data_IF_515045326185
#
_entry.id   IF_515045326185
#
_cell.length_a   1.000
_cell.length_b   1.000
_cell.length_c   1.000
_cell.angle_alpha   90.00
_cell.angle_beta   90.00
_cell.angle_gamma   90.00
#
_symmetry.space_group_name_H-M   'P 1'
#
loop_
_entity.id
_entity.type
_entity.pdbx_description
1 polymer ?
#
# COMPACT_ATOMS: atom_id res chain seq x y z
N UNK A 1 -11.69 -11.91 15.99
CA UNK A 1 -11.59 -13.03 15.09
C UNK A 1 -11.86 -12.50 13.41
N UNK A 2 -12.73 -12.02 13.32
CA UNK A 2 -13.08 -11.51 11.70
C UNK A 2 -12.49 -11.90 11.06
N UNK A 3 -11.04 -10.99 10.95
CA UNK A 3 -9.74 -10.81 10.43
C UNK A 3 -8.54 -11.88 9.95
N UNK A 4 -9.14 -12.37 10.90
CA UNK A 4 -8.28 -14.08 11.05
C UNK A 4 -8.71 -15.13 10.33
N UNK A 5 -10.29 -15.14 10.20
CA UNK A 5 -10.92 -15.82 9.47
C UNK A 5 -11.09 -15.68 7.92
N UNK A 6 -10.98 -14.33 7.60
CA UNK A 6 -11.12 -13.80 6.16
C UNK A 6 -9.39 -13.71 5.62
N UNK A 7 -8.30 -13.31 6.07
CA UNK A 7 -7.22 -14.56 5.87
C UNK A 7 -7.28 -15.16 5.78
N UNK A 8 -7.71 -16.21 6.43
CA UNK A 8 -7.33 -18.05 6.52
C UNK A 8 -8.24 -18.20 5.06
N UNK A 9 -9.21 -17.52 4.39
CA UNK A 9 -10.10 -18.01 3.92
C UNK A 9 -9.63 -17.25 2.53
N UNK A 10 -8.57 -16.33 2.36
CA UNK A 10 -8.00 -15.50 1.27
C UNK A 10 -6.71 -16.59 0.64
N UNK A 11 -5.76 -16.97 1.87
CA UNK A 11 -4.71 -17.86 1.98
C UNK A 11 -5.29 -19.16 1.20
N UNK A 12 -6.71 -19.88 1.79
CA UNK A 12 -7.02 -20.88 1.41
C UNK A 12 -7.45 -21.37 -0.32
N UNK A 13 -8.14 -19.82 -0.33
CA UNK A 13 -8.78 -20.09 -2.03
C UNK A 13 -7.25 -19.71 -3.17
N UNK A 14 -6.36 -19.12 -2.37
CA UNK A 14 -4.70 -18.78 -3.17
C UNK A 14 -4.30 -19.99 -3.25
N UNK A 15 -4.17 -20.72 -2.62
CA UNK A 15 -3.64 -22.06 -2.53
C UNK A 15 -4.27 -23.12 -3.56
N UNK A 16 -5.73 -23.10 -3.34
CA UNK A 16 -6.43 -23.73 -4.37
C UNK A 16 -6.20 -23.60 -6.03
N UNK A 17 -6.01 -21.97 -6.02
CA UNK A 17 -5.52 -21.29 -7.36
C UNK A 17 -4.00 -21.46 -7.66
N UNK A 18 -3.14 -21.86 -6.95
CA UNK A 18 -1.76 -22.30 -7.41
C UNK A 18 -1.72 -23.60 -7.60
N UNK A 19 -2.57 -24.18 -7.13
CA UNK A 19 -2.47 -25.88 -7.08
C UNK A 19 -2.94 -26.52 -8.81
N UNK A 20 -4.40 -25.45 -8.66
CA UNK A 20 -4.82 -25.26 -10.29
C UNK A 20 -4.14 -25.12 -11.27
N UNK A 21 -3.34 -24.17 -10.57
CA UNK A 21 -2.00 -23.74 -12.11
C UNK A 21 -0.89 -24.31 -11.71
N UNK A 22 -0.90 -25.16 -11.03
CA UNK A 22 0.48 -25.97 -10.94
C UNK A 22 1.30 -25.12 -10.46
N UNK A 23 1.09 -24.24 -9.67
CA UNK A 23 2.57 -23.66 -8.86
C UNK A 23 2.62 -24.05 -7.67
N UNK A 24 3.93 -25.15 -7.53
CA UNK A 24 4.08 -25.87 -6.40
C UNK A 24 4.88 -24.71 -5.05
N UNK A 25 3.67 -24.34 -3.69
CA UNK A 25 4.31 -23.68 -3.10
C UNK A 25 5.49 -24.29 -2.43
N UNK A 26 6.76 -24.01 -1.51
CA UNK A 26 7.63 -24.54 -0.89
C UNK A 26 6.65 -24.78 0.51
N UNK A 27 7.18 -26.33 0.11
CA UNK A 27 6.79 -26.84 1.86
C UNK A 27 7.95 -26.46 3.01
N UNK A 28 6.38 -25.97 3.98
CA UNK A 28 7.84 -25.61 5.13
C UNK A 28 7.71 -26.61 6.36
N UNK A 29 8.62 -27.23 6.89
CA UNK A 29 8.48 -28.68 7.56
C UNK A 29 8.46 -27.28 8.90
N UNK A 30 7.41 -27.66 9.94
CA UNK A 30 7.07 -27.42 11.08
C UNK A 30 8.63 -27.14 11.94
N UNK A 31 9.09 -28.47 11.91
CA UNK A 31 10.69 -28.95 12.59
C UNK A 31 11.53 -27.73 12.56
N UNK A 32 11.87 -27.41 10.68
CA UNK A 32 12.86 -26.82 10.25
C UNK A 32 12.50 -25.26 10.44
N UNK A 33 11.23 -24.65 10.64
CA UNK A 33 10.73 -23.71 10.99
C UNK A 33 11.29 -22.71 12.41
N UNK A 34 11.22 -24.08 13.35
CA UNK A 34 11.23 -24.70 14.32
C UNK A 34 12.80 -23.69 14.95
N UNK A 35 13.86 -24.11 13.97
CA UNK A 35 15.43 -24.12 14.02
C UNK A 35 15.70 -22.83 13.24
N UNK A 36 15.58 -22.78 12.16
CA UNK A 36 15.62 -21.48 11.67
C UNK A 36 15.22 -20.82 11.70
N UNK A 37 13.99 -20.38 12.42
CA UNK A 37 12.86 -19.44 11.97
C UNK A 37 13.83 -17.98 13.15
N UNK A 38 14.42 -18.36 14.30
CA UNK A 38 14.95 -17.19 15.08
C UNK A 38 16.20 -16.93 14.78
N UNK A 39 17.19 -17.66 14.46
CA UNK A 39 18.45 -17.09 13.95
C UNK A 39 17.73 -16.40 12.36
N UNK A 40 18.16 -16.60 11.51
CA UNK A 40 17.48 -15.99 10.16
C UNK A 40 16.80 -14.88 10.83
N UNK A 41 15.72 -14.87 11.59
CA UNK A 41 14.78 -13.28 11.67
C UNK A 41 15.99 -12.45 12.49
N UNK A 42 16.59 -13.35 13.65
CA UNK A 42 17.96 -11.87 14.28
C UNK A 42 18.77 -11.68 13.04
N UNK A 43 19.60 -12.41 12.34
CA UNK A 43 20.35 -11.92 11.35
C UNK A 43 19.74 -10.90 10.66
N UNK A 44 18.83 -10.96 9.94
CA UNK A 44 17.74 -9.83 9.01
C UNK A 44 17.55 -8.87 9.90
N UNK A 45 17.10 -8.85 10.99
CA UNK A 45 17.09 -7.65 11.66
C UNK A 45 18.08 -7.29 12.04
N UNK A 46 19.63 -7.52 12.68
CA UNK A 46 20.99 -6.81 12.37
C UNK A 46 21.45 -6.54 11.07
N UNK A 47 20.91 -7.27 10.27
CA UNK A 47 20.91 -6.48 8.77
C UNK A 47 20.54 -5.43 8.32
N UNK A 48 19.47 -5.20 8.90
CA UNK A 48 18.23 -4.32 8.52
C UNK A 48 18.81 -3.05 9.80
N UNK A 49 19.05 -3.19 10.53
CA UNK A 49 19.82 -1.80 11.91
C UNK A 49 21.42 -1.76 11.42
N UNK A 50 21.94 -2.45 10.78
CA UNK A 50 23.35 -2.08 10.22
C UNK A 50 22.97 -1.23 8.92
N UNK A 51 22.74 -2.06 8.09
CA UNK A 51 21.71 -0.82 6.72
C UNK A 51 21.56 1.01 7.38
N UNK A 52 20.89 0.76 8.55
CA UNK A 52 20.09 1.81 9.07
C UNK A 52 21.17 2.67 9.85
N UNK A 53 22.62 2.00 10.17
CA UNK A 53 23.13 3.56 10.99
C UNK A 53 24.55 3.44 10.02
N UNK A 54 24.63 2.84 8.56
CA UNK A 54 25.40 2.71 7.85
C UNK A 54 24.97 3.93 6.89
N UNK A 55 26.62 4.92 6.59
CA UNK A 55 26.95 6.07 5.76
C UNK A 55 25.40 5.78 4.30
N UNK A 56 24.95 6.86 4.38
CA UNK A 56 23.78 6.79 2.88
C UNK A 56 24.00 6.39 2.36
N UNK A 57 25.28 6.80 1.34
CA UNK A 57 25.89 6.05 0.05
C UNK A 57 25.96 4.68 0.19
N UNK A 58 26.58 3.95 0.95
CA UNK A 58 26.79 2.80 1.44
C UNK A 58 25.50 1.67 1.48
N UNK A 59 24.78 2.05 2.45
CA UNK A 59 23.19 1.61 2.52
C UNK A 59 22.53 1.57 1.24
N UNK A 60 22.69 3.13 0.36
CA UNK A 60 21.84 2.83 -0.82
C UNK A 60 22.53 1.97 -1.80
N UNK A 61 23.70 1.63 -1.83
CA UNK A 61 24.55 0.64 -2.91
C UNK A 61 24.77 -0.95 -2.46
N UNK A 62 24.18 -1.18 -1.51
CA UNK A 62 23.59 -2.26 -0.47
C UNK A 62 22.65 -2.62 -0.98
N UNK A 63 21.45 -1.61 -0.72
CA UNK A 63 20.10 -2.24 -0.96
C UNK A 63 19.88 -2.15 -2.70
N UNK A 64 20.79 -1.27 -3.22
CA UNK A 64 20.20 -1.24 -5.35
C UNK A 64 21.29 -3.17 -5.04
N UNK A 65 22.35 -3.48 -4.88
CA UNK A 65 22.85 -4.71 -4.94
C UNK A 65 22.17 -6.03 -4.65
N UNK A 66 21.66 -5.77 -3.27
CA UNK A 66 20.73 -6.43 -2.57
C UNK A 66 19.61 -7.52 -3.99
N UNK A 67 18.67 -5.79 -3.90
CA UNK A 67 17.53 -5.77 -5.10
C UNK A 67 17.60 -6.16 -6.34
N UNK A 68 19.08 -5.98 -6.93
CA UNK A 68 19.21 -6.44 -8.47
C UNK A 68 19.49 -7.98 -8.04
N UNK A 69 20.13 -8.43 -7.24
CA UNK A 69 20.26 -9.63 -7.13
C UNK A 69 19.10 -10.28 -6.91
N UNK A 70 18.19 -9.94 -5.76
CA UNK A 70 16.58 -10.52 -6.17
C UNK A 70 15.86 -10.55 -7.19
N UNK A 71 16.63 -9.58 -8.19
CA UNK A 71 15.62 -9.50 -9.34
C UNK A 71 16.15 -10.21 -10.42
N UNK A 72 16.92 -11.06 -10.14
CA UNK A 72 17.61 -12.01 -11.10
C UNK A 72 18.74 -10.88 -12.03
N UNK A 73 18.76 -10.08 -11.93
CA UNK A 73 19.89 -8.50 -12.17
C UNK A 73 18.89 -8.48 -13.63
N UNK A 74 17.86 -8.41 -13.58
CA UNK A 74 16.98 -7.78 -15.04
C UNK A 74 16.99 -6.44 -14.76
N UNK A 75 16.93 -5.76 -15.37
CA UNK A 75 16.69 -4.42 -15.33
C UNK A 75 15.28 -3.55 -15.97
N UNK A 76 14.68 -3.02 -15.70
CA UNK A 76 13.11 -2.06 -16.82
C UNK A 76 14.19 -0.88 -16.55
N UNK A 77 13.31 -0.20 -17.88
CA UNK A 77 13.92 1.10 -18.68
C UNK A 77 13.07 1.79 -18.07
N UNK A 78 13.71 3.27 -17.78
CA UNK A 78 12.85 4.35 -17.41
C UNK A 78 12.22 4.97 -18.58
N UNK A 79 11.20 5.08 -18.09
CA UNK A 79 10.25 5.73 -19.04
C UNK A 79 10.29 7.27 -19.60
N UNK A 80 9.89 7.78 -20.62
CA UNK A 80 10.53 8.74 -21.31
C UNK A 80 10.73 10.14 -20.61
N UNK A 81 9.14 10.30 -19.76
CA UNK A 81 9.30 11.33 -18.56
C UNK A 81 9.66 11.46 -17.72
N UNK A 82 10.67 10.36 -17.06
CA UNK A 82 11.41 10.30 -15.59
C UNK A 82 12.08 11.55 -15.46
N UNK A 83 13.08 12.20 -16.10
CA UNK A 83 13.62 13.63 -15.88
C UNK A 83 12.37 14.57 -15.66
N UNK A 84 11.61 14.83 -16.26
CA UNK A 84 10.42 16.03 -16.38
C UNK A 84 10.11 15.73 -14.62
N UNK A 85 9.64 14.80 -14.98
CA UNK A 85 8.55 14.69 -13.46
C UNK A 85 9.21 14.37 -11.78
N UNK A 86 11.06 13.87 -12.03
CA UNK A 86 11.83 14.28 -11.20
C UNK A 86 11.93 15.93 -10.79
N UNK A 87 12.34 16.72 -11.81
CA UNK A 87 12.60 18.36 -12.35
C UNK A 87 11.00 18.76 -11.71
N UNK A 88 10.21 18.62 -12.34
CA UNK A 88 8.31 18.90 -11.38
C UNK A 88 8.60 18.76 -9.60
N UNK A 89 9.05 17.61 -9.70
CA UNK A 89 8.94 17.25 -7.86
C UNK A 89 10.03 18.15 -7.24
N UNK A 90 11.36 18.55 -7.46
CA UNK A 90 12.07 19.42 -7.34
C UNK A 90 11.64 20.94 -7.35
N UNK A 91 11.25 21.65 -8.15
CA UNK A 91 10.47 22.52 -7.97
C UNK A 91 9.17 22.47 -7.39
N UNK A 92 7.86 21.79 -6.82
CA UNK A 92 7.45 21.87 -5.87
C UNK A 92 7.77 21.66 -4.24
N UNK A 93 8.79 21.17 -4.43
CA UNK A 93 9.61 20.60 -3.02
C UNK A 93 9.85 21.97 -2.26
N UNK A 94 10.45 22.77 -3.65
CA UNK A 94 11.34 24.35 -3.02
C UNK A 94 10.65 25.45 -3.37
N UNK A 95 9.18 25.24 -4.02
CA UNK A 95 8.36 25.94 -3.72
C UNK A 95 7.50 26.24 -2.43
N UNK A 96 7.30 24.61 -2.08
CA UNK A 96 6.69 24.28 -0.60
C UNK A 96 7.61 25.17 0.62
N UNK A 97 9.08 24.81 0.27
CA UNK A 97 9.79 25.35 1.34
C UNK A 97 9.54 26.67 1.18
N UNK A 98 9.80 27.63 -0.03
CA UNK A 98 9.80 29.02 0.35
C UNK A 98 8.56 29.32 0.59
N UNK A 99 7.47 28.82 0.36
CA UNK A 99 6.14 29.43 1.04
C UNK A 99 5.95 28.69 2.47
N UNK A 100 6.46 27.88 3.03
CA UNK A 100 6.42 27.01 4.42
C UNK A 100 6.90 27.08 5.47
N UNK A 101 8.52 27.89 4.92
CA UNK A 101 9.58 27.68 5.40
C UNK A 101 10.38 25.97 6.31
N UNK A 102 9.85 24.98 5.37
CA UNK A 102 9.82 24.08 6.02
C UNK A 102 10.01 22.86 4.18
N UNK A 103 10.73 21.99 4.18
CA UNK A 103 10.77 20.84 3.00
C UNK A 103 9.92 19.91 3.41
N UNK A 104 8.96 20.16 2.72
CA UNK A 104 8.29 18.86 2.40
C UNK A 104 8.47 17.26 3.21
N UNK A 105 8.05 16.86 3.38
CA UNK A 105 7.79 15.33 3.93
C UNK A 105 8.02 14.11 2.39
N UNK A 106 8.89 13.18 2.15
CA UNK A 106 8.09 12.62 0.46
C UNK A 106 7.59 11.38 0.63
N UNK A 107 6.95 10.26 0.34
CA UNK A 107 6.51 9.35 0.09
C UNK A 107 6.33 9.25 -1.42
N UNK A 108 7.17 7.88 -1.61
CA UNK A 108 7.04 7.25 -3.24
C UNK A 108 6.40 6.55 -3.22
N UNK A 109 4.84 6.33 -3.70
CA UNK A 109 4.20 5.44 -3.75
C UNK A 109 4.28 4.23 -5.16
N UNK A 110 3.96 3.09 -4.60
CA UNK A 110 4.50 2.28 -6.02
C UNK A 110 2.96 1.67 -6.22
N UNK A 111 2.99 1.17 -7.54
CA UNK A 111 2.19 0.12 -7.89
C UNK A 111 2.48 -1.07 -7.23
N UNK A 112 1.25 -1.81 -7.19
CA UNK A 112 1.60 -3.08 -6.72
C UNK A 112 1.90 -4.39 -8.26
N UNK A 113 2.86 -4.54 -8.55
CA UNK A 113 2.91 -5.70 -10.01
C UNK A 113 2.08 -6.82 -9.56
N UNK A 114 1.15 -7.68 -10.64
CA UNK A 114 0.81 -8.88 -10.40
C UNK A 114 2.00 -10.09 -9.91
N UNK A 115 1.76 -10.80 -8.75
CA UNK A 115 2.69 -12.06 -7.93
C UNK A 115 2.27 -13.35 -8.92
N UNK A 116 3.02 -12.84 -10.11
CA UNK A 116 3.10 -13.92 -10.48
C UNK A 116 4.52 -14.21 -10.80
N UNK A 117 4.92 -15.95 -10.83
CA UNK A 117 6.34 -15.99 -10.77
C UNK A 117 7.32 -15.78 -11.62
N UNK A 118 6.69 -15.28 -12.82
CA UNK A 118 7.53 -14.47 -14.03
C UNK A 118 7.23 -13.30 -13.70
N UNK A 119 6.65 -12.15 -12.87
CA UNK A 119 6.33 -10.88 -12.83
C UNK A 119 6.90 -10.30 -11.43
N UNK A 120 7.42 -11.58 -10.39
CA UNK A 120 7.81 -11.03 -8.93
C UNK A 120 8.75 -10.40 -8.86
N UNK A 121 9.95 -10.34 -10.20
CA UNK A 121 11.16 -9.67 -10.25
C UNK A 121 10.83 -7.95 -10.16
N UNK A 122 9.45 -7.74 -10.63
CA UNK A 122 8.78 -6.90 -10.80
C UNK A 122 8.81 -5.99 -9.59
N UNK A 123 8.16 -6.91 -8.56
CA UNK A 123 8.42 -5.82 -7.21
C UNK A 123 9.52 -5.32 -6.64
N UNK A 124 10.81 -6.03 -7.30
CA UNK A 124 12.05 -5.71 -6.46
C UNK A 124 12.64 -4.52 -7.47
N UNK A 125 12.23 -4.51 -8.52
CA UNK A 125 12.73 -3.50 -9.63
C UNK A 125 11.82 -2.03 -9.11
N UNK A 126 10.44 -2.33 -8.92
CA UNK A 126 9.62 -1.31 -8.55
C UNK A 126 10.73 -0.70 -7.51
N UNK A 127 10.57 -1.23 -6.36
CA UNK A 127 11.52 -1.21 -5.27
C UNK A 127 13.01 -0.05 -5.82
N UNK A 128 13.50 -0.73 -6.48
CA UNK A 128 15.32 -0.29 -6.58
C UNK A 128 14.87 1.17 -7.54
N UNK A 129 13.88 1.12 -8.38
CA UNK A 129 13.26 2.51 -9.02
C UNK A 129 12.93 3.32 -7.93
N UNK A 130 12.38 2.89 -7.13
CA UNK A 130 11.77 3.93 -5.78
C UNK A 130 13.32 4.67 -5.16
N UNK A 131 14.22 3.90 -5.02
CA UNK A 131 15.14 4.44 -4.44
C UNK A 131 15.81 5.02 -5.55
N UNK A 132 16.27 5.19 -6.44
CA UNK A 132 17.00 5.67 -7.82
C UNK A 132 15.65 6.97 -8.02
N UNK A 133 14.89 7.29 -7.96
CA UNK A 133 13.98 8.29 -7.84
C UNK A 133 14.26 9.15 -6.58
N UNK A 134 14.19 8.85 -5.22
CA UNK A 134 14.30 9.33 -4.84
C UNK A 134 15.80 10.08 -4.23
N UNK A 135 16.81 9.24 -4.38
CA UNK A 135 18.53 9.48 -4.78
C UNK A 135 18.02 10.75 -6.01
N UNK A 136 17.26 10.37 -7.28
CA UNK A 136 17.53 11.54 -8.14
C UNK A 136 17.07 12.80 -7.62
N UNK A 137 16.26 12.79 -7.14
CA UNK A 137 15.31 14.47 -6.78
C UNK A 137 16.29 14.51 -4.84
N UNK A 138 17.31 14.30 -4.56
CA UNK A 138 17.56 15.18 -3.29
C UNK A 138 19.20 14.36 -2.82
N UNK A 139 19.37 13.42 -3.45
CA UNK A 139 21.13 13.06 -3.41
C UNK A 139 20.80 11.80 -2.48
N UNK A 140 21.53 12.06 -1.05
CA UNK A 140 21.83 10.64 -0.31
C UNK A 140 21.38 11.70 1.25
N UNK A 141 21.23 13.04 1.22
CA UNK A 141 20.90 13.96 2.04
C UNK A 141 20.02 13.05 3.27
N UNK A 142 18.79 12.14 2.54
CA UNK A 142 18.09 11.58 3.72
C UNK A 142 17.83 10.15 3.52
N UNK A 143 17.73 9.41 5.22
CA UNK A 143 17.05 8.04 4.86
C UNK A 143 16.31 7.76 4.28
N UNK A 144 16.20 6.79 3.40
CA UNK A 144 15.04 6.19 2.97
C UNK A 144 14.43 5.18 3.53
N UNK A 145 13.19 5.19 4.24
CA UNK A 145 12.41 4.00 4.65
C UNK A 145 11.51 3.58 4.04
N UNK A 146 11.31 1.91 4.06
CA UNK A 146 10.58 1.08 3.31
C UNK A 146 9.17 1.05 4.24
N UNK A 147 7.67 1.29 3.38
CA UNK A 147 6.71 0.32 3.96
C UNK A 147 6.38 -0.57 3.22
N UNK A 148 6.72 -1.66 3.28
CA UNK A 148 6.41 -3.10 2.51
C UNK A 148 5.08 -3.34 3.23
N UNK A 149 4.19 -3.75 2.66
CA UNK A 149 2.94 -4.66 3.72
C UNK A 149 3.14 -6.15 2.69
N UNK A 150 3.81 -6.79 3.84
CA UNK A 150 4.33 -7.97 3.12
C UNK A 150 2.82 -8.76 3.72
N UNK A 151 2.18 -9.39 3.03
CA UNK A 151 1.33 -10.57 2.68
C UNK A 151 1.43 -11.81 3.44
N UNK A 152 0.77 -12.39 4.30
CA UNK A 152 0.83 -14.04 4.68
C UNK A 152 1.27 -15.02 3.49
N UNK A 153 0.67 -14.52 2.53
CA UNK A 153 0.80 -15.44 1.33
C UNK A 153 1.90 -15.02 0.87
N UNK A 154 2.43 -13.91 0.45
CA UNK A 154 3.45 -13.77 -0.77
C UNK A 154 4.59 -14.26 0.02
N UNK A 155 4.78 -14.23 1.75
CA UNK A 155 5.49 -14.85 2.58
C UNK A 155 5.98 -16.02 2.36
N UNK A 156 4.77 -16.77 2.41
CA UNK A 156 4.54 -18.49 2.11
C UNK A 156 5.01 -18.74 1.18
N UNK A 157 5.03 -17.71 -0.39
CA UNK A 157 5.87 -18.33 -1.36
C UNK A 157 6.87 -18.71 -1.91
N UNK A 158 7.68 -17.78 -0.75
CA UNK A 158 9.14 -18.11 -0.53
C UNK A 158 9.76 -18.95 0.06
N UNK A 159 10.90 -19.55 -0.28
CA UNK A 159 11.67 -20.48 0.30
C UNK A 159 11.99 -20.07 2.25
N UNK A 160 11.80 -20.87 2.82
CA UNK A 160 11.52 -20.33 4.69
C UNK A 160 13.01 -19.41 4.89
N UNK A 161 14.25 -20.01 4.46
CA UNK A 161 15.05 -19.23 4.89
C UNK A 161 15.31 -17.98 4.21
N UNK A 162 14.40 -17.65 3.07
CA UNK A 162 14.20 -16.18 2.70
C UNK A 162 13.38 -15.57 3.34
N UNK A 163 12.03 -16.20 3.27
CA UNK A 163 11.17 -16.05 4.22
C UNK A 163 11.88 -14.96 5.71
N UNK A 164 12.47 -15.91 6.54
CA UNK A 164 12.80 -15.90 7.74
C UNK A 164 13.82 -14.74 7.51
N UNK A 165 14.80 -14.61 6.93
CA UNK A 165 15.25 -13.45 6.84
C UNK A 165 15.01 -12.11 6.25
N UNK A 166 13.97 -12.06 5.69
CA UNK A 166 13.73 -10.72 5.18
C UNK A 166 12.52 -10.31 5.63
N UNK A 167 11.85 -11.20 6.38
CA UNK A 167 11.16 -10.42 7.98
C UNK A 167 11.67 -10.46 9.08
N UNK A 168 13.40 -10.08 9.26
CA UNK A 168 13.82 -9.71 10.08
C UNK A 168 14.41 -8.68 9.67
N UNK A 169 15.44 -8.38 8.40
CA UNK A 169 15.37 -6.99 7.45
C UNK A 169 14.86 -5.81 7.64
N UNK A 170 13.51 -6.46 7.24
CA UNK A 170 11.68 -5.88 7.08
C UNK A 170 11.57 -4.77 8.53
N UNK A 171 12.31 -5.27 9.71
CA UNK A 171 11.77 -4.69 10.93
C UNK A 171 13.53 -3.61 11.40
N UNK A 172 14.71 -4.26 11.10
CA UNK A 172 15.70 -3.32 11.20
C UNK A 172 16.04 -2.15 10.46
N UNK A 173 15.48 -2.40 9.34
CA UNK A 173 15.96 -1.12 8.47
C UNK A 173 14.61 -0.45 7.56
N UNK A 174 13.50 -1.04 7.67
CA UNK A 174 12.29 -0.36 7.04
C UNK A 174 11.42 -0.74 8.32
N UNK A 175 9.98 0.15 7.56
CA UNK A 175 8.73 0.16 8.26
C UNK A 175 7.87 -0.53 8.61
N UNK A 176 8.45 -2.42 8.84
CA UNK A 176 7.83 -3.27 8.14
C UNK A 176 6.44 -3.69 8.67
N UNK A 177 5.83 -4.13 7.64
CA UNK A 177 4.07 -4.90 8.47
C UNK A 177 4.99 -6.13 8.55
N UNK A 178 4.58 -6.58 9.65
CA UNK A 178 4.46 -8.24 9.74
C UNK A 178 2.89 -8.66 10.15
N UNK A 179 2.12 -9.24 9.25
CA UNK A 179 0.74 -9.23 9.49
C UNK A 179 1.04 -10.93 10.93
N UNK A 180 1.85 -10.98 11.47
CA UNK A 180 1.53 -12.52 12.13
C UNK A 180 2.97 -12.02 13.69
N UNK A 181 2.98 -10.74 14.32
CA UNK A 181 3.49 -10.43 15.69
C UNK A 181 3.22 -11.52 16.35
N UNK A 182 1.72 -11.98 16.60
CA UNK A 182 0.72 -12.86 17.29
C UNK A 182 1.18 -14.83 17.04
N UNK A 183 1.47 -15.14 15.82
CA UNK A 183 1.65 -16.06 15.51
C UNK A 183 2.99 -16.81 16.38
N UNK A 184 4.10 -15.46 16.36
CA UNK A 184 5.80 -15.99 16.72
C UNK A 184 5.41 -16.43 18.31
N UNK A 185 6.21 -17.61 18.45
CA UNK A 185 5.85 -18.05 19.56
C UNK A 185 7.60 -17.67 20.88
N UNK A 186 6.99 -17.35 22.34
CA UNK A 186 7.78 -17.39 22.99
C UNK A 186 7.97 -15.91 22.92
N UNK A 187 9.95 -16.09 23.23
CA UNK A 187 10.71 -14.31 23.40
C UNK A 187 10.77 -13.99 21.96
N UNK A 188 10.24 -14.45 20.74
CA UNK A 188 10.52 -13.54 19.10
C UNK A 188 8.85 -12.83 19.55
N UNK A 189 8.16 -13.44 20.15
CA UNK A 189 6.90 -12.26 20.68
C UNK A 189 6.99 -11.26 21.38
N UNK A 190 7.69 -11.30 21.99
CA UNK A 190 8.57 -9.69 22.64
C UNK A 190 9.39 -8.80 21.89
N UNK A 191 10.27 -9.55 21.28
CA UNK A 191 11.22 -9.22 20.71
C UNK A 191 10.50 -8.30 19.34
N UNK A 192 9.38 -8.82 18.91
CA UNK A 192 8.96 -8.40 17.73
C UNK A 192 7.79 -8.23 18.16
N UNK A 193 7.07 -7.83 19.20
CA UNK A 193 5.63 -6.86 19.46
C UNK A 193 5.56 -5.75 18.36
N UNK A 194 6.75 -4.97 18.60
CA UNK A 194 6.81 -3.54 17.79
C UNK A 194 6.79 -3.55 16.44
N UNK A 195 5.99 -4.39 16.10
CA UNK A 195 6.04 -4.80 14.65
C UNK A 195 4.35 -4.95 14.27
N UNK A 196 3.40 -4.76 14.96
CA UNK A 196 2.24 -4.60 14.85
C UNK A 196 1.38 -3.42 14.45
N UNK A 197 0.35 -3.48 13.15
CA UNK A 197 -0.30 -2.51 12.51
C UNK A 197 -0.30 -1.09 13.48
N UNK A 198 -0.57 -1.10 14.32
CA UNK A 198 -1.12 0.09 14.88
C UNK A 198 0.15 0.67 15.45
N UNK A 199 1.33 -0.03 15.54
CA UNK A 199 2.37 0.91 15.51
C UNK A 199 3.48 1.19 14.39
N UNK A 200 2.99 0.72 13.12
CA UNK A 200 3.43 1.11 11.96
C UNK A 200 2.84 2.28 11.70
N UNK A 201 1.42 2.52 11.59
CA UNK A 201 0.68 3.65 11.17
C UNK A 201 1.57 4.99 12.22
N UNK A 202 1.69 4.55 13.35
CA UNK A 202 2.66 5.48 14.54
C UNK A 202 4.27 5.60 13.56
N UNK A 203 4.67 4.66 13.37
CA UNK A 203 6.00 5.04 12.84
C UNK A 203 5.98 5.55 11.73
N UNK A 204 5.24 5.22 10.61
CA UNK A 204 5.25 6.55 9.87
C UNK A 204 5.02 7.23 9.73
N UNK A 205 3.86 7.67 10.69
CA UNK A 205 3.84 9.43 11.12
C UNK A 205 4.69 9.98 11.31
N UNK A 206 5.74 9.50 12.49
CA UNK A 206 7.23 9.38 13.00
C UNK A 206 7.89 10.14 12.19
N UNK A 207 8.26 9.01 11.18
CA UNK A 207 9.02 8.95 10.11
C UNK A 207 8.76 10.21 9.06
N UNK A 208 7.53 10.59 8.81
CA UNK A 208 6.94 11.77 7.91
C UNK A 208 7.56 12.82 8.62
N UNK A 209 7.10 13.26 9.96
CA UNK A 209 6.96 14.36 10.54
C UNK A 209 8.71 15.01 10.67
N UNK A 210 9.52 13.69 10.84
CA UNK A 210 11.19 13.91 10.93
C UNK A 210 11.62 14.28 9.00
N UNK A 211 10.60 14.04 8.62
CA UNK A 211 11.03 14.53 6.57
C UNK A 211 11.47 13.17 6.35
N UNK A 212 11.54 12.24 6.95
CA UNK A 212 12.34 10.99 6.41
C UNK A 212 11.40 11.00 4.87
N UNK A 213 11.98 9.86 3.70
CA UNK A 213 11.65 9.99 2.79
C UNK A 213 11.12 7.96 2.59
N UNK A 214 9.64 8.34 2.48
CA UNK A 214 9.12 7.04 2.14
C UNK A 214 8.99 6.13 1.26
N UNK A 215 9.31 5.18 1.23
CA UNK A 215 8.34 3.91 0.13
C UNK A 215 7.40 3.59 0.37
N UNK A 216 6.43 3.64 -0.17
CA UNK A 216 5.01 2.25 0.44
C UNK A 216 4.62 1.91 -0.94
N UNK A 217 4.27 0.76 -1.06
CA UNK A 217 3.41 -0.07 -1.45
C UNK A 217 1.93 0.20 -1.82
N UNK A 218 1.35 0.60 -2.44
CA UNK A 218 -0.52 1.02 -2.20
C UNK A 218 -0.87 -0.01 -1.95
N UNK A 219 -0.85 -1.26 -3.20
CA UNK A 219 -1.34 -2.58 -2.62
C UNK A 219 -0.66 -3.64 -2.03
N UNK A 220 -0.92 -4.01 -0.49
CA UNK A 220 -0.12 -4.94 0.20
C UNK A 220 -0.63 -6.53 -0.08
N UNK A 221 -0.48 -6.71 -1.25
CA UNK A 221 -0.98 -8.02 -1.24
C UNK A 221 -0.93 -8.84 -2.41
N UNK A 222 -0.99 -9.98 -2.54
CA UNK A 222 -1.53 -10.62 -3.87
C UNK A 222 -2.47 -10.14 -4.26
N UNK A 223 -2.28 -9.56 -5.76
CA UNK A 223 -3.05 -8.62 -6.48
C UNK A 223 -4.97 -8.55 -6.15
N UNK A 224 -5.08 -9.57 -6.47
CA UNK A 224 -6.33 -10.51 -6.27
C UNK A 224 -6.82 -10.18 -5.06
N UNK A 225 -6.00 -10.82 -3.80
CA UNK A 225 -7.10 -11.21 -2.55
C UNK A 225 -6.61 -9.59 -2.05
N UNK A 226 -6.03 -9.02 -2.33
CA UNK A 226 -5.76 -7.33 -1.88
C UNK A 226 -6.71 -6.86 -2.45
N UNK A 227 -7.00 -6.53 -3.61
CA UNK A 227 -8.73 -6.17 -4.11
C UNK A 227 -9.48 -6.42 -3.31
N UNK A 228 -10.07 -7.45 -3.20
CA UNK A 228 -11.11 -7.80 -2.74
C UNK A 228 -11.34 -7.14 -1.08
N UNK A 229 -10.33 -7.58 -0.37
CA UNK A 229 -10.10 -7.60 1.07
C UNK A 229 -10.07 -5.62 1.01
N UNK A 230 -9.69 -5.13 0.37
CA UNK A 230 -9.36 -3.07 0.30
C UNK A 230 -10.69 -2.96 0.21
N UNK A 231 -11.20 -3.14 -1.66
CA UNK A 231 -12.50 -3.05 -1.74
C UNK A 231 -13.35 -3.13 -0.69
N UNK A 232 -13.85 -3.91 -0.14
CA UNK A 232 -14.83 -4.41 0.94
C UNK A 232 -14.42 -3.39 1.81
N UNK A 233 -13.02 -3.47 2.51
CA UNK A 233 -12.95 -2.17 3.71
C UNK A 233 -13.14 -0.76 3.48
N UNK A 234 -12.61 0.01 2.26
CA UNK A 234 -13.38 1.28 1.64
C UNK A 234 -14.59 1.34 1.92
N UNK A 235 -15.37 0.09 1.16
CA UNK A 235 -17.11 0.41 0.72
C UNK A 235 -17.12 -0.07 2.03
N UNK A 236 -17.17 -0.71 3.40
CA UNK A 236 -17.25 -0.70 4.30
C UNK A 236 -17.35 0.59 5.25
N UNK A 237 -16.30 1.40 5.08
CA UNK A 237 -15.53 2.38 5.80
C UNK A 237 -16.37 3.78 4.83
N UNK A 238 -17.19 3.61 4.02
CA UNK A 238 -18.19 4.70 3.33
C UNK A 238 -19.31 4.29 3.66
N UNK A 239 -19.63 3.03 4.13
CA UNK A 239 -21.02 2.75 4.94
C UNK A 239 -21.05 2.75 6.11
N UNK A 240 -19.87 3.08 7.28
CA UNK A 240 -20.22 3.17 8.17
C UNK A 240 -19.97 4.68 8.71
N UNK A 241 -20.23 5.81 7.80
CA UNK A 241 -19.89 7.12 7.95
C UNK A 241 -21.90 6.98 8.90
N UNK A 242 -22.45 7.06 8.61
CA UNK A 242 -23.79 6.85 9.30
C UNK A 242 -23.83 5.96 10.40
N UNK A 243 -22.95 4.89 10.94
CA UNK A 243 -23.57 3.67 12.17
C UNK A 243 -23.32 4.66 13.80
N UNK A 244 -23.99 4.57 14.59
CA UNK A 244 -24.20 5.02 15.82
C UNK A 244 -23.14 4.68 16.62
N UNK A 245 -22.92 3.25 16.69
CA UNK A 245 -22.32 2.35 17.75
C UNK A 245 -20.84 2.01 17.13
N UNK A 246 -19.72 1.17 18.03
CA UNK A 246 -18.94 0.81 17.70
C UNK A 246 -18.94 -0.67 17.34
N UNK A 247 -19.80 -1.33 18.12
CA UNK A 247 -20.19 -2.73 17.91
C UNK A 247 -20.66 -2.98 16.95
N UNK A 248 -21.81 -2.24 16.92
CA UNK A 248 -22.16 -2.44 15.43
C UNK A 248 -22.11 -2.80 13.88
N UNK A 249 -20.83 -1.74 13.81
CA UNK A 249 -19.64 -1.18 13.13
C UNK A 249 -19.05 -2.60 12.78
N UNK A 250 -18.70 -3.64 14.21
CA UNK A 250 -17.65 -4.84 13.76
C UNK A 250 -18.66 -6.05 13.10
N UNK A 251 -20.05 -6.02 13.79
CA UNK A 251 -20.73 -6.45 13.02
C UNK A 251 -21.01 -7.02 11.34
N UNK A 252 -21.04 -5.77 11.09
CA UNK A 252 -21.46 -5.15 9.81
C UNK A 252 -20.56 -5.47 9.12
N UNK A 253 -19.28 -5.13 9.50
CA UNK A 253 -17.76 -5.42 8.83
C UNK A 253 -17.64 -7.32 8.36
N UNK A 254 -18.21 -7.66 9.26
CA UNK A 254 -17.90 -9.07 9.39
C UNK A 254 -19.15 -9.81 8.29
N UNK A 255 -20.55 -9.33 8.65
CA UNK A 255 -21.65 -9.61 7.54
C UNK A 255 -21.03 -9.08 6.59
N UNK A 256 -20.72 -7.79 5.85
CA UNK A 256 -20.11 -7.51 4.74
C UNK A 256 -18.95 -8.97 4.24
N UNK A 257 -18.29 -8.78 4.93
CA UNK A 257 -17.35 -9.71 4.47
C UNK A 257 -17.60 -11.46 4.55
N UNK A 258 -18.45 -11.60 5.33
CA UNK A 258 -19.43 -13.65 4.75
C UNK A 258 -20.40 -13.01 3.53
N UNK A 259 -20.93 -11.68 3.10
CA UNK A 259 -21.38 -11.77 2.00
C UNK A 259 -20.45 -12.11 0.78
N UNK A 260 -19.49 -11.35 0.93
CA UNK A 260 -18.61 -11.48 -0.29
C UNK A 260 -17.55 -12.87 -0.19
N UNK A 261 -17.44 -13.13 1.02
CA UNK A 261 -16.99 -14.15 1.33
C UNK A 261 -17.84 -16.31 0.93
N UNK A 262 -18.74 -15.51 0.59
CA UNK A 262 -20.05 -16.74 0.50
C UNK A 262 -19.29 -17.94 -0.21
N UNK A 263 -19.17 -19.44 -0.16
CA UNK A 263 -18.86 -20.13 -1.21
C UNK A 263 -20.11 -20.89 -2.08
N UNK A 264 -20.47 -19.73 -2.58
CA UNK A 264 -21.97 -19.78 -3.72
C UNK A 264 -20.81 -19.77 -5.11
N UNK A 265 -21.75 -19.63 -6.31
CA UNK A 265 -21.13 -19.71 -7.37
C UNK A 265 -21.12 -18.35 -7.78
N UNK A 266 -21.94 -17.33 -7.17
CA UNK A 266 -22.24 -16.16 -7.38
C UNK A 266 -21.19 -15.47 -6.13
N UNK A 267 -20.58 -15.38 -5.73
CA UNK A 267 -19.60 -15.02 -4.57
C UNK A 267 -18.51 -14.32 -5.60
N UNK A 268 -17.69 -13.22 -5.38
CA UNK A 268 -16.90 -12.60 -5.57
C UNK A 268 -15.21 -13.93 -5.72
N UNK A 269 -15.27 -14.61 -4.77
CA UNK A 269 -14.05 -16.01 -4.73
C UNK A 269 -14.63 -16.87 -5.36
N UNK A 270 -15.96 -16.80 -6.18
CA UNK A 270 -16.52 -18.00 -7.56
C UNK A 270 -16.02 -17.95 -8.35
N UNK A 271 -16.69 -16.79 -8.81
CA UNK A 271 -16.83 -15.84 -10.53
C UNK A 271 -17.00 -14.49 -10.38
N UNK A 272 -16.41 -13.64 -10.91
CA UNK A 272 -15.03 -13.84 -11.50
C UNK A 272 -14.06 -13.06 -10.99
N UNK A 273 -12.78 -13.78 -9.97
CA UNK A 273 -11.46 -13.36 -9.47
C UNK A 273 -10.71 -12.66 -10.47
N UNK A 274 -10.91 -13.31 -11.70
CA UNK A 274 -9.97 -12.33 -13.01
C UNK A 274 -10.57 -11.62 -13.81
N UNK A 275 -11.92 -11.64 -14.11
CA UNK A 275 -12.42 -10.98 -14.88
C UNK A 275 -12.29 -9.46 -14.32
N UNK A 276 -12.03 -9.17 -12.99
CA UNK A 276 -12.12 -7.91 -12.37
C UNK A 276 -13.86 -7.10 -12.41
N UNK A 277 -14.71 -8.48 -12.75
CA UNK A 277 -15.94 -7.87 -12.78
C UNK A 277 -16.94 -8.20 -11.31
N UNK A 278 -17.54 -7.44 -11.35
CA UNK A 278 -18.99 -7.99 -10.16
C UNK A 278 -19.91 -8.55 -10.21
N UNK A 279 -20.16 -9.53 -10.37
CA UNK A 279 -21.52 -10.34 -10.90
C UNK A 279 -22.80 -9.39 -10.43
N UNK A 280 -23.92 -9.47 -11.61
CA UNK A 280 -24.78 -8.84 -10.85
C UNK A 280 -25.82 -9.06 -9.86
N UNK A 281 -25.48 -10.01 -9.81
CA UNK A 281 -26.41 -10.85 -7.80
C UNK A 281 -25.90 -10.39 -7.16
N UNK A 282 -24.19 -10.21 -7.00
CA UNK A 282 -23.95 -9.89 -5.71
C UNK A 282 -23.65 -7.76 -6.15
N UNK A 283 -23.94 -7.48 -6.91
CA UNK A 283 -24.87 -5.99 -7.08
C UNK A 283 -25.87 -6.03 -6.44
N UNK A 284 -26.68 -6.18 -6.98
CA UNK A 284 -27.84 -6.13 -6.50
C UNK A 284 -27.83 -6.73 -4.53
N UNK A 285 -27.36 -8.15 -3.64
CA UNK A 285 -26.96 -7.83 -2.55
C UNK A 285 -26.26 -6.77 -1.89
N UNK A 286 -25.45 -6.09 -2.73
CA UNK A 286 -24.70 -4.82 -2.12
C UNK A 286 -25.50 -3.94 -2.05
N UNK A 287 -26.56 -3.59 -2.77
CA UNK A 287 -27.38 -2.49 -2.82
C UNK A 287 -28.12 -2.82 -1.58
N UNK A 288 -28.59 -4.06 -1.92
CA UNK A 288 -29.68 -4.40 -0.50
C UNK A 288 -28.94 -4.60 1.14
N UNK A 289 -27.71 -5.25 0.97
CA UNK A 289 -26.98 -5.08 2.16
C UNK A 289 -26.64 -3.39 2.48
N UNK A 290 -26.67 -2.62 1.62
CA UNK A 290 -26.48 -0.63 1.88
C UNK A 290 -27.71 -0.20 2.27
N UNK A 291 -29.22 -0.51 1.77
CA UNK A 291 -30.51 -0.22 2.35
C UNK A 291 -30.97 -0.84 3.48
N UNK A 292 -30.54 -2.04 3.56
CA UNK A 292 -30.46 -2.67 5.41
C UNK A 292 -29.73 -1.70 6.53
N UNK A 293 -28.94 -0.56 5.85
CA UNK A 293 -28.01 0.13 6.46
C UNK A 293 -28.56 1.27 6.75
N UNK A 294 -30.39 1.78 6.31
CA UNK A 294 -30.80 3.03 6.24
C UNK A 294 -30.42 3.74 5.12
N UNK A 295 -29.57 3.33 3.99
CA UNK A 295 -29.40 4.19 3.14
C UNK A 295 -30.19 4.56 2.04
N UNK A 296 -30.01 5.67 1.40
CA UNK A 296 -31.37 5.55 0.26
C UNK A 296 -31.41 4.29 -0.96
N UNK A 297 -31.37 4.50 -1.84
CA UNK A 297 -31.63 3.86 -2.95
C UNK A 297 -31.11 4.55 -4.17
N UNK A 298 -30.88 5.19 -3.72
CA UNK A 298 -29.53 6.42 -4.57
C UNK A 298 -28.31 6.47 -4.13
N UNK A 299 -28.35 6.58 -2.51
CA UNK A 299 -26.80 6.20 -1.89
C UNK A 299 -26.39 4.84 -2.13
N UNK A 300 -26.95 4.08 -1.97
CA UNK A 300 -27.02 2.60 -1.98
C UNK A 300 -26.47 2.15 -3.54
N UNK A 301 -27.29 2.65 -4.74
CA UNK A 301 -26.91 2.47 -5.99
C UNK A 301 -25.32 2.98 -6.26
N UNK A 302 -25.01 4.64 -5.64
CA UNK A 302 -24.24 4.88 -5.91
C UNK A 302 -22.98 4.29 -5.32
N UNK A 303 -23.26 3.87 -3.58
CA UNK A 303 -21.86 2.75 -2.86
C UNK A 303 -21.69 1.55 -3.65
N UNK A 304 -22.66 0.81 -4.41
CA UNK A 304 -22.09 -0.30 -5.20
C UNK A 304 -21.51 -0.19 -5.98
N UNK A 305 -21.92 1.43 -7.01
CA UNK A 305 -20.86 1.54 -8.45
C UNK A 305 -19.71 1.79 -7.60
N UNK A 306 -19.44 2.79 -6.82
CA UNK A 306 -18.18 2.82 -6.40
C UNK A 306 -17.83 1.39 -5.58
N UNK A 307 -18.29 0.57 -5.19
CA UNK A 307 -17.71 -0.80 -4.68
C UNK A 307 -17.04 -1.38 -6.16
N UNK A 308 -17.99 -1.67 -7.31
CA UNK A 308 -17.60 -1.98 -8.58
C UNK A 308 -16.35 -1.51 -9.23
N UNK A 309 -16.10 0.21 -9.30
CA UNK A 309 -15.23 1.00 -9.79
C UNK A 309 -13.96 0.73 -8.72
N UNK A 310 -13.92 0.31 -7.90
CA UNK A 310 -13.16 0.19 -6.91
C UNK A 310 -12.20 -1.41 -6.97
N UNK A 311 -12.93 -2.18 -7.52
CA UNK A 311 -13.01 -3.53 -7.58
C UNK A 311 -12.27 -3.59 -8.80
N UNK A 312 -12.96 -2.76 -9.94
CA UNK A 312 -12.43 -3.19 -11.34
C UNK A 312 -10.93 -2.65 -11.37
N UNK A 313 -10.29 -2.06 -10.60
CA UNK A 313 -8.64 -1.37 -10.32
C UNK A 313 -7.62 -2.47 -10.26
N UNK A 314 -6.42 -1.67 -11.13
CA UNK A 314 -4.94 -2.18 -10.81
C UNK A 314 -4.57 -1.68 -9.21
N UNK A 315 -4.93 -0.76 -9.13
CA UNK A 315 -4.33 0.07 -7.91
C UNK A 315 -5.73 0.56 -7.12
N UNK A 316 -6.57 0.38 -5.96
CA UNK A 316 -7.43 0.63 -5.34
C UNK A 316 -7.06 2.16 -5.08
N UNK A 317 -7.96 2.90 -4.93
CA UNK A 317 -7.81 4.29 -4.51
C UNK A 317 -7.10 4.93 -3.13
N UNK A 318 -7.71 3.40 -1.99
CA UNK A 318 -6.81 3.45 -0.27
C UNK A 318 -7.30 4.96 -0.38
N UNK A 319 -8.50 5.48 -0.41
CA UNK A 319 -8.82 6.86 0.60
C UNK A 319 -8.73 6.93 2.01
N UNK A 320 -8.68 6.21 2.78
CA UNK A 320 -8.00 5.74 3.84
C UNK A 320 -7.20 6.15 4.57
N UNK A 321 -5.88 5.72 3.39
CA UNK A 321 -4.33 6.51 3.85
C UNK A 321 -4.30 7.44 3.21
N UNK A 322 -5.20 8.23 2.61
CA UNK A 322 -5.04 9.43 2.14
C UNK A 322 -5.42 10.28 3.52
N UNK A 323 -6.61 9.80 3.49
CA UNK A 323 -6.91 10.50 5.06
C UNK A 323 -6.15 10.83 6.26
N UNK A 324 -6.07 9.39 6.22
CA UNK A 324 -4.51 9.50 7.62
C UNK A 324 -3.07 10.33 7.26
N UNK A 325 -2.86 9.90 6.06
CA UNK A 325 -1.46 11.26 5.94
C UNK A 325 -1.87 12.75 6.34
N UNK A 326 -3.15 12.99 6.01
CA UNK A 326 -3.81 14.29 6.15
C UNK A 326 -4.03 14.55 7.24
N UNK A 327 -4.87 14.30 8.10
CA UNK A 327 -5.07 14.07 9.30
C UNK A 327 -3.58 13.85 10.07
N UNK A 328 -2.89 13.29 9.75
CA UNK A 328 -1.72 12.65 10.95
C UNK A 328 -0.55 13.65 10.37
N UNK A 329 -0.23 14.03 9.20
CA UNK A 329 0.54 14.50 9.00
C UNK A 329 0.97 15.70 8.56
N UNK A 330 0.11 15.96 7.71
CA UNK A 330 -0.30 17.31 6.94
C UNK A 330 -1.08 18.50 7.57
N UNK A 331 -2.40 18.05 8.70
CA UNK A 331 -2.76 19.16 9.30
C UNK A 331 -2.30 19.24 10.55
N UNK A 332 -1.00 18.26 10.68
CA UNK A 332 0.03 18.87 11.84
C UNK A 332 1.41 19.59 11.15
N UNK A 333 0.64 20.41 9.94
CA UNK A 333 1.48 21.21 9.40
C UNK A 333 3.34 20.79 8.89
N UNK A 334 2.72 19.59 8.53
CA UNK A 334 3.84 18.70 7.81
C UNK A 334 3.34 18.52 6.43
N UNK A 335 4.09 19.16 5.28
CA UNK A 335 3.52 19.45 3.69
C UNK A 335 4.07 17.98 3.29
N UNK A 336 3.43 17.42 2.47
CA UNK A 336 3.60 15.67 2.29
C UNK A 336 4.04 15.58 0.42
N UNK A 337 4.66 15.61 -0.21
CA UNK A 337 5.16 15.53 -1.38
C UNK A 337 4.81 14.37 -1.78
N UNK A 338 3.99 13.28 -2.54
CA UNK A 338 3.56 12.64 -3.20
C UNK A 338 4.17 12.35 -4.65
N UNK A 339 4.84 11.04 -4.67
CA UNK A 339 6.02 10.87 -6.05
C UNK A 339 5.46 9.24 -6.18
N UNK A 340 4.11 9.39 -7.44
CA UNK A 340 3.44 7.64 -7.54
C UNK A 340 4.36 6.93 -8.73
N UNK A 341 5.39 5.88 -8.57
CA UNK A 341 5.70 5.08 -9.66
C UNK A 341 5.12 3.95 -9.79
N UNK A 342 5.04 3.56 -11.04
CA UNK A 342 4.10 2.74 -11.90
C UNK A 342 4.87 1.81 -12.53
N UNK A 343 4.30 0.22 -12.56
CA UNK A 343 5.02 -0.78 -13.87
C UNK A 343 4.04 -0.20 -14.75
N UNK A 344 4.58 -0.57 -16.27
CA UNK A 344 3.96 -0.70 -17.51
C UNK A 344 3.34 -2.15 -17.42
N UNK A 345 3.07 -2.32 -18.60
CA UNK A 345 2.23 -3.79 -18.79
C UNK A 345 3.29 -5.02 -18.83
N UNK A 346 2.96 -6.81 -18.98
CA UNK A 346 3.89 -7.23 -18.74
C UNK A 346 4.80 -7.32 -20.13
N UNK A 347 3.66 -7.23 -20.57
CA UNK A 347 4.35 -7.13 -22.39
C UNK A 347 5.34 -5.86 -22.90
N UNK A 348 5.09 -4.59 -21.95
CA UNK A 348 6.27 -3.07 -21.93
C UNK A 348 6.70 -3.10 -20.81
N UNK A 349 7.36 -3.61 -20.10
CA UNK A 349 7.90 -3.59 -18.60
C UNK A 349 9.05 -2.32 -18.49
N UNK A 350 8.00 -1.02 -18.07
CA UNK A 350 8.81 -0.07 -18.20
C UNK A 350 8.33 0.81 -16.77
N UNK A 351 9.08 1.31 -16.15
CA UNK A 351 8.77 2.33 -15.07
C UNK A 351 8.41 3.38 -15.04
N UNK A 352 7.60 3.96 -14.94
CA UNK A 352 6.86 5.25 -15.15
C UNK A 352 6.39 6.00 -13.79
N UNK A 353 7.30 7.39 -13.48
CA UNK A 353 6.48 8.45 -12.41
C UNK A 353 5.65 8.80 -13.38
N UNK A 354 4.31 9.37 -12.32
CA UNK A 354 3.13 9.63 -12.76
C UNK A 354 3.35 11.68 -12.38
N UNK A 355 2.66 12.02 -12.10
CA UNK A 355 2.39 13.56 -11.40
C UNK A 355 2.56 13.18 -10.21
N UNK A 356 3.72 14.34 -9.78
CA UNK A 356 4.08 14.65 -8.31
C UNK A 356 3.34 15.83 -7.82
N UNK A 357 2.58 15.88 -6.45
CA UNK A 357 1.75 16.82 -6.02
C UNK A 357 2.08 16.75 -4.52
N UNK A 358 1.63 18.00 -3.84
CA UNK A 358 1.65 18.31 -2.58
C UNK A 358 0.44 18.27 -2.03
N UNK A 359 0.51 17.51 -0.76
CA UNK A 359 -0.45 17.93 0.14
C UNK A 359 0.14 18.85 1.27
N UNK A 360 -0.79 20.33 1.29
CA UNK A 360 -0.92 21.09 2.16
C UNK A 360 -1.81 21.18 3.30
N UNK A 361 -1.30 21.53 4.48
CA UNK A 361 -2.50 22.20 5.54
C UNK A 361 -3.30 22.81 5.24
N UNK A 362 -4.53 23.13 5.28
CA UNK A 362 -5.49 23.80 5.68
C UNK A 362 -5.91 24.69 6.44
N UNK A 363 -6.31 26.12 6.94
CA UNK A 363 -5.45 27.12 7.76
C UNK A 363 -7.44 26.70 8.27
N UNK A 364 -8.69 26.73 7.60
CA UNK A 364 -10.05 26.71 8.48
C UNK A 364 -10.58 26.22 7.80
N UNK A 365 -11.58 24.88 8.46
CA UNK A 365 -12.17 24.17 8.28
C UNK A 365 -13.88 25.25 7.71
N UNK A 366 -13.77 25.06 6.24
CA UNK A 366 -15.12 25.53 5.48
C UNK A 366 -15.57 24.26 5.02
N UNK A 367 -16.94 23.56 5.76
CA UNK A 367 -17.49 22.69 5.92
C UNK A 367 -16.85 21.68 6.61
N UNK A 368 -18.77 20.26 6.62
CA UNK A 368 -18.70 19.34 7.37
C UNK A 368 -17.84 18.77 8.04
N UNK A 369 -17.57 18.90 9.20
CA UNK A 369 -16.26 18.42 10.03
C UNK A 369 -16.18 16.52 9.55
N UNK A 370 -17.01 15.73 9.22
CA UNK A 370 -16.79 14.39 9.08
C UNK A 370 -16.17 14.57 7.67
N UNK A 371 -16.09 15.18 6.34
CA UNK A 371 -15.24 15.61 5.34
C UNK A 371 -14.35 16.08 5.17
N UNK A 372 -12.89 15.12 5.10
CA UNK A 372 -11.96 15.69 5.25
C UNK A 372 -11.32 16.07 4.07
N UNK A 373 -11.18 17.57 3.96
CA UNK A 373 -9.90 18.34 2.63
C UNK A 373 -8.80 18.75 3.13
N UNK A 374 -8.07 18.37 1.84
CA UNK A 374 -7.32 19.02 1.33
C UNK A 374 -6.94 20.02 0.77
N UNK A 375 -5.79 20.89 0.58
CA UNK A 375 -5.15 21.80 -0.04
C UNK A 375 -4.23 20.72 -1.10
N UNK A 376 -4.31 21.03 -2.29
CA UNK A 376 -3.53 20.56 -3.27
C UNK A 376 -2.91 20.98 -4.29
N UNK A 377 -1.25 21.15 -4.39
CA UNK A 377 -0.68 21.72 -4.84
C UNK A 377 -0.21 20.73 -6.44
N UNK A 378 -0.37 20.73 -7.81
CA UNK A 378 0.25 20.08 -8.58
C UNK A 378 0.75 21.57 -9.37
N UNK A 379 1.52 21.33 -10.31
CA UNK A 379 2.24 21.95 -11.17
C UNK A 379 1.32 21.93 -12.64
N UNK A 380 0.74 22.80 -13.35
CA UNK A 380 0.14 22.76 -14.68
C UNK A 380 0.96 22.44 -16.22
N UNK A 381 0.26 21.77 -16.90
CA UNK A 381 0.83 20.69 -17.59
C UNK A 381 1.25 21.64 -18.56
N UNK A 382 1.42 22.98 -18.62
CA UNK A 382 1.91 23.91 -19.14
C UNK A 382 3.58 24.30 -18.39
N UNK A 383 3.94 23.60 -17.29
CA UNK A 383 5.09 23.70 -16.69
C UNK A 383 5.00 25.44 -16.25
N UNK A 384 6.00 25.18 -15.05
CA UNK A 384 6.22 26.78 -14.62
C UNK A 384 5.04 27.51 -13.79
N UNK A 385 3.97 27.05 -13.19
CA UNK A 385 2.76 27.36 -12.41
C UNK A 385 2.44 26.61 -11.59
N UNK A 386 2.19 26.87 -10.17
CA UNK A 386 1.62 25.96 -9.34
C UNK A 386 0.15 25.92 -9.77
N UNK A 387 -1.01 25.17 -9.85
CA UNK A 387 -2.06 24.91 -9.60
C UNK A 387 -2.94 24.51 -8.32
N UNK A 388 -3.15 25.31 -7.54
CA UNK A 388 -3.67 25.17 -6.32
C UNK A 388 -5.44 24.64 -6.33
N UNK A 389 -5.75 23.33 -5.60
CA UNK A 389 -6.82 23.04 -5.54
C UNK A 389 -7.30 22.72 -4.42
N UNK A 390 -8.92 22.58 -3.99
CA UNK A 390 -9.07 22.57 -2.24
C UNK A 390 -10.27 21.54 -2.61
N UNK A 391 -10.16 20.06 -2.38
CA UNK A 391 -11.36 19.60 -2.51
C UNK A 391 -11.15 18.27 -0.94
N UNK A 392 -12.19 17.33 -1.63
CA UNK A 392 -12.37 16.02 -0.26
C UNK A 392 -11.56 14.99 -0.59
N UNK A 393 -10.38 14.55 0.08
CA UNK A 393 -9.60 13.57 0.30
C UNK A 393 -9.83 12.22 -0.32
N UNK A 394 -11.58 12.12 -0.22
CA UNK A 394 -12.09 10.87 -1.51
C UNK A 394 -11.69 11.37 -2.70
N UNK A 395 -12.21 12.35 -3.73
CA UNK A 395 -12.48 12.39 -4.59
C UNK A 395 -10.70 13.07 -4.97
N UNK A 396 -10.24 13.95 -4.44
CA UNK A 396 -8.34 13.57 -4.65
C UNK A 396 -7.51 12.19 -4.78
N UNK A 397 -8.16 11.19 -4.43
CA UNK A 397 -7.69 10.37 -4.40
C UNK A 397 -8.10 9.40 -4.94
N UNK A 398 -9.00 8.91 -5.62
CA UNK A 398 -10.08 8.74 -6.57
C UNK A 398 -9.24 9.20 -7.95
N UNK A 399 -9.35 10.53 -8.22
CA UNK A 399 -8.88 10.91 -9.29
C UNK A 399 -7.38 10.82 -9.20
N UNK A 400 -6.41 11.02 -8.44
CA UNK A 400 -4.98 10.75 -8.54
C UNK A 400 -4.51 9.24 -8.74
N UNK A 401 -5.18 8.58 -7.86
CA UNK A 401 -4.90 7.12 -8.06
C UNK A 401 -4.85 6.79 -9.36
N UNK A 402 -6.42 7.39 -10.20
CA UNK A 402 -6.90 6.55 -11.58
C UNK A 402 -5.93 7.59 -12.68
N UNK A 403 -5.83 9.12 -12.21
CA UNK A 403 -4.70 9.56 -13.44
C UNK A 403 -2.78 9.00 -12.99
N UNK A 404 -2.22 7.99 -12.16
CA UNK A 404 -1.07 8.36 -12.33
C UNK A 404 -0.98 6.09 -11.99
N UNK A 405 -1.56 5.23 -11.54
CA UNK A 405 -1.09 3.78 -11.48
C UNK A 405 -2.37 2.93 -12.66
N UNK A 406 -2.90 3.72 -13.55
CA UNK A 406 -3.51 2.85 -14.55
C UNK A 406 -2.91 3.07 -15.73
#
# INVERSE_FOLDING_TARGET
MVYKEIIDLLVRLEKKYCEASGIVLPRKSPWARGLVEFPLNLLGFLGGWFLRNMPRRWSFAWQEKILLFLSGRVRYRLGPHWGHRVKMARFLAKRCEESFGVSPAVVCLLSHPPVTREVNVLNYELIRHAYHLLKEFEGYAHPIRQVVAIDRFGLDAVPLVQECFYAGLMRGGHLGFDRQPWLRRGFQRKLFERSGYGRMAYSLVEALKKRERVVIVLSGGVYENARLLYTAREHFWALRQKAESSARNRDQERNLFSLLAAESEESVLSAPYRTREVPSSLEATLEEYALSLGYSREQARKTTQNFKKEFGRDVPWRARFFQFLIRRVVQKRVPVLLLPLSHGTEFEPQMSVGEPVVLLPIEKKAGNPQEHWGRIWKVSPQGGQIQEKVESVQDFAQAWVSENFN
#
